data_IF_496451709796
#
_entry.id   IF_496451709796
#
_cell.length_a   1.000
_cell.length_b   1.000
_cell.length_c   1.000
_cell.angle_alpha   90.00
_cell.angle_beta   90.00
_cell.angle_gamma   90.00
#
_symmetry.space_group_name_H-M   'P 1'
#
loop_
_entity.id
_entity.type
_entity.pdbx_description
1 polymer ?
#
# COMPACT_ATOMS: atom_id res chain seq x y z
N UNK A 1 13.40 -43.72 -45.60
CA UNK A 1 14.17 -43.15 -44.50
C UNK A 1 13.45 -41.71 -45.21
N UNK A 2 13.19 -40.95 -46.17
CA UNK A 2 13.13 -39.77 -46.12
C UNK A 2 12.07 -39.30 -45.27
N UNK A 3 11.17 -39.80 -45.27
CA UNK A 3 9.63 -39.24 -44.60
C UNK A 3 9.61 -39.48 -43.01
N UNK A 4 10.85 -40.51 -42.23
CA UNK A 4 11.17 -40.27 -41.03
C UNK A 4 11.56 -39.16 -40.45
N UNK A 5 12.40 -38.68 -41.45
CA UNK A 5 13.49 -37.60 -41.12
C UNK A 5 12.94 -36.33 -40.97
N UNK A 6 11.66 -36.13 -41.68
CA UNK A 6 10.63 -35.31 -41.99
C UNK A 6 9.68 -35.43 -40.86
N UNK A 7 9.15 -36.54 -41.02
CA UNK A 7 8.57 -36.33 -39.44
C UNK A 7 9.31 -35.81 -38.29
N UNK A 8 10.39 -36.14 -37.90
CA UNK A 8 11.28 -35.91 -36.86
C UNK A 8 11.74 -34.51 -37.13
N UNK A 9 11.62 -33.75 -38.03
CA UNK A 9 11.42 -32.11 -38.18
C UNK A 9 10.19 -31.63 -37.45
N UNK A 10 9.11 -32.43 -37.86
CA UNK A 10 8.09 -31.64 -37.15
C UNK A 10 8.21 -31.73 -36.05
N UNK A 11 8.22 -33.08 -35.26
CA UNK A 11 8.20 -33.48 -33.91
C UNK A 11 9.19 -31.97 -33.39
N UNK A 12 10.07 -31.91 -34.18
CA UNK A 12 11.36 -30.77 -32.97
C UNK A 12 10.51 -29.10 -33.26
N UNK A 13 10.07 -29.01 -34.39
CA UNK A 13 9.29 -27.96 -34.33
C UNK A 13 7.92 -27.47 -33.62
N UNK A 14 7.36 -28.28 -33.28
CA UNK A 14 6.27 -28.73 -32.17
C UNK A 14 6.95 -28.02 -30.65
N UNK A 15 8.14 -29.00 -30.42
CA UNK A 15 8.91 -28.80 -29.21
C UNK A 15 9.38 -27.46 -29.55
N UNK A 16 9.94 -27.34 -30.37
CA UNK A 16 10.47 -25.65 -30.14
C UNK A 16 9.82 -24.71 -29.84
N UNK A 17 8.41 -24.09 -30.85
CA UNK A 17 7.57 -23.81 -30.12
C UNK A 17 6.96 -23.92 -29.15
N UNK A 18 6.79 -24.78 -28.46
CA UNK A 18 6.37 -25.00 -27.03
C UNK A 18 7.66 -24.63 -26.14
N UNK A 19 8.58 -24.84 -26.32
CA UNK A 19 9.93 -24.20 -25.57
C UNK A 19 10.02 -22.51 -25.42
N UNK A 20 9.59 -21.93 -26.74
CA UNK A 20 9.88 -20.73 -26.97
C UNK A 20 8.88 -19.94 -26.02
N UNK A 21 7.38 -20.04 -26.25
CA UNK A 21 6.31 -19.72 -25.46
C UNK A 21 6.89 -19.97 -24.00
N UNK A 22 7.52 -20.52 -23.59
CA UNK A 22 7.66 -20.80 -21.81
C UNK A 22 8.90 -19.62 -21.47
N UNK A 23 9.77 -19.28 -22.84
CA UNK A 23 10.92 -18.57 -22.88
C UNK A 23 10.49 -17.72 -22.79
N UNK A 24 9.89 -17.06 -23.87
CA UNK A 24 9.28 -15.58 -24.03
C UNK A 24 8.49 -15.28 -23.12
N UNK A 25 7.60 -16.33 -22.09
CA UNK A 25 6.77 -15.86 -21.21
C UNK A 25 7.79 -15.85 -19.90
N UNK A 26 8.76 -16.45 -19.86
CA UNK A 26 9.73 -15.89 -18.16
C UNK A 26 10.30 -15.19 -18.43
N UNK A 27 10.71 -14.45 -19.77
CA UNK A 27 11.58 -13.39 -19.70
C UNK A 27 10.83 -12.54 -19.65
N UNK A 28 9.60 -12.20 -20.06
CA UNK A 28 8.76 -11.00 -20.39
C UNK A 28 8.10 -10.71 -18.55
N UNK A 29 7.69 -11.81 -17.73
CA UNK A 29 7.61 -11.74 -16.39
C UNK A 29 8.73 -11.24 -16.28
N UNK A 30 9.91 -11.68 -15.87
CA UNK A 30 11.13 -10.96 -15.37
C UNK A 30 11.76 -9.46 -15.62
N UNK A 31 11.74 -9.19 -16.80
CA UNK A 31 11.82 -7.81 -17.18
C UNK A 31 10.66 -6.83 -17.09
N UNK A 32 9.26 -7.03 -16.99
CA UNK A 32 7.76 -6.52 -16.45
C UNK A 32 7.37 -6.45 -14.62
N UNK A 33 6.95 -7.74 -14.73
CA UNK A 33 6.55 -7.80 -13.18
C UNK A 33 7.22 -7.66 -12.07
N UNK A 34 8.34 -8.04 -12.45
CA UNK A 34 9.54 -7.85 -11.43
C UNK A 34 10.65 -6.49 -11.84
N UNK A 35 9.82 -5.63 -12.40
CA UNK A 35 11.02 -3.70 -12.81
C UNK A 35 10.14 -2.84 -11.71
N UNK A 36 10.76 -2.72 -10.80
CA UNK A 36 10.88 -1.34 -10.14
C UNK A 36 9.30 -0.58 -10.86
N UNK A 37 10.21 0.23 -12.01
CA UNK A 37 9.21 1.15 -12.59
C UNK A 37 7.95 0.70 -13.32
N UNK A 38 7.96 -0.82 -13.73
CA UNK A 38 6.80 -1.17 -14.17
C UNK A 38 5.41 -0.91 -13.17
N UNK A 39 5.90 -1.51 -11.92
CA UNK A 39 5.24 -1.52 -10.95
C UNK A 39 4.82 -0.02 -10.13
N UNK A 40 5.68 0.78 -10.09
CA UNK A 40 5.48 2.20 -9.61
C UNK A 40 4.32 3.01 -10.89
N UNK A 41 4.69 2.39 -12.27
CA UNK A 41 3.67 3.00 -13.42
C UNK A 41 1.91 2.41 -13.16
N UNK A 42 2.21 0.90 -12.99
CA UNK A 42 0.80 0.74 -12.72
C UNK A 42 -0.08 0.88 -11.51
N UNK A 43 1.04 1.10 -10.31
CA UNK A 43 0.15 1.78 -8.89
C UNK A 43 -0.13 3.25 -9.34
N UNK A 44 0.58 4.44 -9.93
CA UNK A 44 0.25 5.32 -10.66
C UNK A 44 -0.75 5.04 -11.64
N UNK A 45 -1.04 4.72 -12.60
CA UNK A 45 -1.82 4.89 -13.30
C UNK A 45 -3.04 4.30 -13.52
N UNK A 46 -3.22 3.18 -11.88
CA UNK A 46 -4.59 2.97 -11.26
C UNK A 46 -4.96 4.30 -10.37
N UNK A 47 -4.16 4.96 -10.00
CA UNK A 47 -4.36 5.61 -8.66
C UNK A 47 -4.88 5.12 -7.46
N UNK A 48 -3.51 4.18 -7.32
CA UNK A 48 -3.88 3.15 -6.14
C UNK A 48 -3.42 4.23 -5.01
N UNK A 49 -2.51 5.04 -4.70
CA UNK A 49 -2.34 5.96 -3.95
C UNK A 49 -3.62 6.58 -3.26
N UNK A 50 -4.11 7.34 -4.23
CA UNK A 50 -5.36 8.00 -3.98
C UNK A 50 -6.32 7.08 -3.08
N UNK A 51 -6.68 5.61 -3.44
CA UNK A 51 -7.55 5.22 -3.14
C UNK A 51 -7.02 4.15 -1.76
N UNK A 52 -5.74 4.04 -1.69
CA UNK A 52 -5.16 3.60 -0.36
C UNK A 52 -5.56 4.70 0.89
N UNK A 53 -5.24 5.91 0.71
CA UNK A 53 -5.59 7.52 1.61
C UNK A 53 -7.17 7.53 1.89
N UNK A 54 -8.17 7.56 0.80
CA UNK A 54 -9.73 7.81 0.55
C UNK A 54 -10.30 6.81 1.14
N UNK A 55 -9.96 5.37 1.31
CA UNK A 55 -10.52 4.39 1.15
C UNK A 55 -10.32 3.41 2.32
N UNK A 56 -9.06 2.67 2.08
CA UNK A 56 -8.11 1.52 2.24
C UNK A 56 -7.81 1.74 4.12
N UNK A 57 -7.40 2.95 4.11
CA UNK A 57 -6.47 3.12 5.02
C UNK A 57 -7.58 3.75 6.61
N UNK A 58 -8.38 4.32 6.32
CA UNK A 58 -9.53 5.19 6.95
C UNK A 58 -10.62 3.79 7.54
N UNK A 59 -11.10 2.74 6.32
CA UNK A 59 -11.73 1.45 6.61
C UNK A 59 -10.58 0.85 7.93
N UNK A 60 -9.57 0.46 7.89
CA UNK A 60 -8.27 0.00 8.72
C UNK A 60 -8.27 0.14 9.86
N UNK A 61 -8.64 1.69 10.05
CA UNK A 61 -8.00 2.15 11.19
C UNK A 61 -9.31 2.73 12.65
N UNK A 62 -10.54 2.30 11.71
CA UNK A 62 -11.85 1.86 12.52
C UNK A 62 -11.91 0.93 12.85
N UNK A 63 -11.67 -0.17 12.18
CA UNK A 63 -11.42 -1.51 12.65
C UNK A 63 -10.14 -2.05 13.83
N UNK A 64 -9.24 -1.30 13.88
CA UNK A 64 -8.34 -2.19 14.63
C UNK A 64 -7.54 -0.99 15.67
N UNK A 65 -7.94 0.14 15.19
CA UNK A 65 -7.43 1.13 16.66
C UNK A 65 -8.65 1.10 17.46
N UNK A 66 -8.65 0.83 19.02
CA UNK A 66 -8.73 0.93 20.02
C UNK A 66 -9.37 2.27 20.51
N UNK A 67 -8.27 3.46 19.95
CA UNK A 67 -7.71 5.03 20.87
C UNK A 67 -9.05 5.46 19.90
N UNK A 68 -9.33 5.07 18.37
CA UNK A 68 -9.91 5.89 17.73
C UNK A 68 -10.93 5.53 17.94
N UNK A 69 -11.77 4.49 18.46
CA UNK A 69 -13.14 4.04 18.50
C UNK A 69 -13.63 4.69 19.93
N UNK A 70 -12.90 5.02 20.50
CA UNK A 70 -13.99 6.02 21.89
C UNK A 70 -13.74 7.24 21.94
N UNK A 71 -13.09 7.66 20.32
CA UNK A 71 -13.49 9.04 20.13
C UNK A 71 -15.07 9.25 19.42
N UNK A 72 -15.44 10.55 19.24
CA UNK A 72 -16.70 11.12 18.74
C UNK A 72 -16.31 11.12 16.79
N UNK A 73 -15.52 10.50 16.36
CA UNK A 73 -15.26 10.58 15.17
C UNK A 73 -15.98 9.43 13.85
N UNK A 74 -16.75 10.37 13.08
CA UNK A 74 -16.95 9.65 11.76
C UNK A 74 -15.63 8.99 10.48
N UNK A 75 -15.84 7.86 9.46
CA UNK A 75 -15.14 7.80 8.63
C UNK A 75 -14.89 8.54 7.87
N UNK A 76 -15.48 9.71 7.55
CA UNK A 76 -14.72 10.65 6.68
C UNK A 76 -14.20 11.73 7.51
N UNK A 77 -14.14 11.85 8.66
CA UNK A 77 -13.30 12.51 9.84
C UNK A 77 -12.25 12.01 9.67
N UNK A 78 -11.81 10.65 10.49
CA UNK A 78 -10.54 10.37 9.84
C UNK A 78 -9.76 10.50 8.78
N UNK A 79 -10.76 9.95 7.66
CA UNK A 79 -10.10 10.06 6.63
C UNK A 79 -9.72 11.23 5.68
N UNK A 80 -10.46 12.10 6.27
CA UNK A 80 -10.28 14.00 6.16
C UNK A 80 -8.65 13.89 7.02
N UNK A 81 -8.52 13.68 8.37
CA UNK A 81 -7.41 13.63 9.31
C UNK A 81 -6.24 12.65 8.51
N UNK A 82 -6.45 11.65 8.27
CA UNK A 82 -5.35 10.94 7.57
C UNK A 82 -4.70 11.49 6.26
N UNK A 83 -5.74 12.28 5.25
CA UNK A 83 -5.49 13.05 4.11
C UNK A 83 -4.42 14.16 4.06
N UNK A 84 -5.14 14.80 5.55
CA UNK A 84 -4.22 15.58 5.92
C UNK A 84 -2.75 15.82 6.16
N UNK A 85 -2.65 14.83 6.98
CA UNK A 85 -1.73 14.24 7.70
C UNK A 85 -0.45 13.40 6.83
N UNK A 86 -1.02 12.79 6.04
CA UNK A 86 -0.16 11.29 4.96
C UNK A 86 -1.00 12.45 3.87
N UNK A 87 -0.05 13.43 2.69
CA UNK A 87 -0.33 13.63 1.93
C UNK A 87 0.13 12.44 0.93
N UNK A 88 -0.46 12.57 -0.40
CA UNK A 88 -0.41 11.23 -1.43
C UNK A 88 0.81 11.38 -2.17
N UNK A 89 1.55 12.77 -2.19
CA UNK A 89 2.46 12.84 -3.00
C UNK A 89 3.99 12.21 -1.95
N UNK A 90 3.37 12.47 -0.05
CA UNK A 90 4.06 11.47 0.90
C UNK A 90 4.10 9.96 0.77
N UNK A 91 2.76 9.35 0.57
CA UNK A 91 2.46 8.14 0.56
C UNK A 91 3.11 7.60 -0.92
N UNK A 92 3.07 8.44 -1.78
CA UNK A 92 3.56 7.71 -3.13
C UNK A 92 5.26 7.61 -2.98
N UNK A 93 5.98 8.34 -2.21
CA UNK A 93 7.44 8.97 -1.85
C UNK A 93 7.77 7.20 -1.46
N UNK A 94 7.09 7.17 -0.14
CA UNK A 94 7.63 5.90 0.47
C UNK A 94 6.92 4.62 0.20
N UNK A 95 6.41 4.58 -0.65
CA UNK A 95 6.07 3.29 -1.77
C UNK A 95 6.54 2.99 -2.76
N UNK A 96 6.79 4.11 -3.40
CA UNK A 96 7.49 3.89 -4.40
C UNK A 96 9.38 3.71 -4.11
N UNK A 97 9.78 4.06 -2.94
CA UNK A 97 10.78 3.77 -2.10
C UNK A 97 11.15 2.36 -1.66
N UNK A 98 10.06 1.91 -0.96
CA UNK A 98 9.50 0.37 -0.93
C UNK A 98 9.65 -0.46 -2.00
N UNK A 99 9.18 0.02 -3.26
CA UNK A 99 9.25 -1.22 -4.71
C UNK A 99 10.75 -0.85 -4.66
N UNK A 100 11.43 0.42 -5.15
CA UNK A 100 12.58 0.43 -5.36
C UNK A 100 13.65 -0.47 -4.25
N UNK A 101 13.59 -1.09 -2.93
CA UNK A 101 14.10 -1.93 -2.19
C UNK A 101 13.95 -3.19 -2.36
N UNK A 102 12.64 -3.59 -2.08
CA UNK A 102 11.65 -5.07 -1.96
C UNK A 102 12.04 -5.27 -3.59
N UNK A 103 11.64 -5.13 -4.55
CA UNK A 103 11.72 -5.85 -6.20
C UNK A 103 12.83 -6.07 -6.50
N UNK A 104 13.94 -5.21 -6.42
CA UNK A 104 15.37 -5.96 -6.32
C UNK A 104 15.65 -7.23 -5.67
N UNK A 105 15.19 -6.83 -4.56
CA UNK A 105 15.51 -8.05 -3.57
C UNK A 105 14.63 -9.47 -4.03
N UNK A 106 13.21 -9.19 -3.97
CA UNK A 106 12.77 -10.52 -4.44
C UNK A 106 13.24 -10.71 -5.85
N UNK A 107 13.54 -10.02 -7.02
CA UNK A 107 14.00 -10.50 -8.27
C UNK A 107 15.63 -11.10 -8.26
N UNK A 108 15.97 -11.11 -6.84
CA UNK A 108 17.33 -11.49 -6.64
C UNK A 108 18.30 -10.91 -6.78
N UNK A 109 18.68 -9.85 -7.12
CA UNK A 109 19.16 -8.64 -7.44
C UNK A 109 19.67 -7.61 -6.41
N UNK A 110 19.38 -7.67 -5.22
CA UNK A 110 19.62 -7.58 -4.01
C UNK A 110 19.53 -8.13 -3.18
N UNK A 111 20.81 -8.67 -2.39
CA UNK A 111 21.04 -9.49 -1.13
C UNK A 111 20.07 -8.32 0.13
N UNK A 112 19.99 -7.15 0.33
CA UNK A 112 19.78 -7.05 1.42
C UNK A 112 18.47 -6.12 1.16
N UNK A 113 17.63 -5.53 2.30
CA UNK A 113 16.54 -4.90 2.27
C UNK A 113 16.81 -3.81 3.61
N UNK A 114 16.80 -2.13 2.79
CA UNK A 114 16.75 -1.50 4.51
C UNK A 114 16.22 -0.14 3.57
N UNK A 115 14.87 -0.54 4.27
CA UNK A 115 13.76 0.34 3.92
C UNK A 115 13.23 1.74 5.39
N UNK A 116 13.86 2.72 5.27
CA UNK A 116 13.44 3.93 6.34
C UNK A 116 12.72 4.40 5.94
N UNK A 117 11.17 4.88 7.02
CA UNK A 117 10.09 5.01 6.66
C UNK A 117 10.09 6.62 7.57
N UNK A 118 9.95 8.18 7.88
CA UNK A 118 10.46 8.90 8.92
C UNK A 118 8.95 9.18 8.69
N UNK A 119 8.78 8.43 10.42
CA UNK A 119 7.36 9.42 10.67
C UNK A 119 7.03 10.40 11.86
N UNK A 120 8.43 11.27 12.05
CA UNK A 120 8.05 11.75 13.13
C UNK A 120 7.03 12.98 12.47
N UNK A 121 7.39 13.52 11.62
CA UNK A 121 6.49 14.97 11.10
C UNK A 121 5.19 14.54 10.97
N UNK A 122 5.05 13.27 10.61
CA UNK A 122 3.21 12.84 9.69
C UNK A 122 2.82 12.78 11.41
N UNK A 123 3.26 12.02 12.24
CA UNK A 123 3.18 11.97 13.78
C UNK A 123 2.42 13.30 14.70
N UNK A 124 3.14 14.19 14.16
CA UNK A 124 3.39 15.63 14.84
C UNK A 124 2.08 16.57 14.25
N UNK A 125 2.23 16.17 12.95
CA UNK A 125 0.91 16.99 12.51
C UNK A 125 -0.36 16.14 12.62
N UNK A 126 -0.58 14.52 12.34
CA UNK A 126 -1.51 14.57 13.26
C UNK A 126 -1.78 14.20 14.41
N UNK A 127 -1.34 14.38 15.45
CA UNK A 127 -1.96 14.93 16.72
C UNK A 127 -2.82 16.47 16.70
N UNK A 128 -1.75 17.08 15.98
CA UNK A 128 -1.75 19.04 15.92
C UNK A 128 -3.94 18.75 14.81
N UNK A 129 -3.65 18.10 13.77
CA UNK A 129 -5.03 18.13 13.24
C UNK A 129 -6.42 17.37 13.88
N UNK A 130 -5.98 16.16 14.69
CA UNK A 130 -6.67 15.56 15.09
C UNK A 130 -7.15 16.61 16.86
N UNK A 131 -6.48 17.64 17.39
CA UNK A 131 -6.46 18.12 18.16
C UNK A 131 -7.74 18.98 18.20
N UNK A 132 -6.83 20.05 16.45
CA UNK A 132 -8.12 20.70 15.97
C UNK A 132 -9.53 20.49 15.65
N UNK A 133 -9.40 19.11 15.35
CA UNK A 133 -10.63 18.25 14.87
C UNK A 133 -11.70 17.92 16.12
N UNK A 134 -10.96 17.48 17.03
CA UNK A 134 -11.87 17.55 18.94
C UNK A 134 -12.45 18.72 18.98
N UNK A 135 -11.39 20.11 19.14
CA UNK A 135 -11.72 21.44 19.74
C UNK A 135 -12.79 21.51 19.15
N UNK A 136 -13.34 21.50 17.45
CA UNK A 136 -14.35 21.66 16.79
C UNK A 136 -15.28 21.50 17.22
N UNK A 137 -15.40 20.13 17.26
CA UNK A 137 -16.61 19.38 17.84
C UNK A 137 -16.65 19.47 19.42
N UNK A 138 -15.68 19.89 20.04
CA UNK A 138 -16.33 20.49 21.20
C UNK A 138 -16.79 21.70 21.88
N UNK A 139 -16.25 22.75 20.49
CA UNK A 139 -16.69 23.91 20.46
C UNK A 139 -18.33 23.61 20.26
N UNK A 140 -19.08 23.01 19.37
CA UNK A 140 -20.34 22.50 18.79
C UNK A 140 -20.85 22.11 19.94
N UNK A 141 -20.28 21.25 21.28
CA UNK A 141 -21.13 20.81 22.34
C UNK A 141 -22.18 21.99 22.93
N UNK A 142 -23.74 21.88 23.46
CA UNK A 142 -24.10 22.97 23.69
C UNK A 142 -23.96 22.78 25.37
N UNK A 143 -23.85 24.37 26.40
CA UNK A 143 -23.32 24.43 27.26
C UNK A 143 -24.07 23.44 28.46
N UNK A 144 -23.19 23.13 29.15
CA UNK A 144 -23.55 22.36 30.51
C UNK A 144 -24.44 22.42 31.06
N UNK A 145 -26.08 22.43 31.72
CA UNK A 145 -26.57 23.17 32.23
C UNK A 145 -26.52 22.46 33.67
N UNK A 146 -25.70 21.53 34.14
CA UNK A 146 -24.84 21.32 35.54
C UNK A 146 -23.71 20.97 35.55
N UNK A 147 -23.04 20.51 36.91
CA UNK A 147 -21.66 20.03 36.56
C UNK A 147 -21.48 19.17 36.89
N UNK A 148 -22.38 18.10 37.23
CA UNK A 148 -22.25 16.99 37.60
C UNK A 148 -22.86 16.15 36.06
N UNK A 149 -23.09 16.87 34.88
CA UNK A 149 -23.35 16.72 33.74
C UNK A 149 -21.76 15.97 33.03
N UNK A 150 -20.77 17.29 33.41
CA UNK A 150 -19.29 16.95 32.95
C UNK A 150 -18.11 15.63 33.64
N UNK A 151 -18.99 14.78 32.98
CA UNK A 151 -17.54 13.53 33.53
C UNK A 151 -16.26 13.62 32.71
N UNK A 152 -15.38 13.77 32.60
CA UNK A 152 -13.94 13.40 32.26
C UNK A 152 -13.25 11.79 32.62
N UNK A 153 -13.84 11.54 32.41
CA UNK A 153 -14.36 10.20 33.04
C UNK A 153 -13.67 9.22 31.20
N UNK A 154 -12.68 9.02 31.10
CA UNK A 154 -12.41 8.32 29.98
C UNK A 154 -12.89 8.39 28.37
N UNK A 155 -14.65 9.63 28.29
CA UNK A 155 -15.00 9.66 27.33
C UNK A 155 -15.23 10.96 27.11
N UNK A 156 -15.22 11.06 25.49
CA UNK A 156 -15.42 13.01 25.25
C UNK A 156 -16.26 13.54 25.72
N UNK A 157 -16.63 14.41 26.35
CA UNK A 157 -17.91 15.13 27.14
C UNK A 157 -18.88 15.09 26.04
N UNK A 158 -19.59 15.39 27.12
CA UNK A 158 -21.20 15.34 26.29
C UNK A 158 -21.46 16.86 26.18
N UNK A 159 -21.07 17.81 26.71
CA UNK A 159 -21.37 19.09 26.70
C UNK A 159 -20.34 20.22 26.95
N UNK A 160 -20.22 21.32 26.63
CA UNK A 160 -19.41 22.21 26.56
C UNK A 160 -19.51 22.89 27.96
N UNK A 161 -18.26 23.29 28.63
CA UNK A 161 -17.99 23.74 30.23
C UNK A 161 -17.94 25.27 29.81
N UNK A 162 -19.23 25.92 29.90
CA UNK A 162 -19.56 27.60 29.46
C UNK A 162 -19.85 27.74 28.20
N UNK A 163 -20.53 29.13 28.06
CA UNK A 163 -21.04 29.93 26.68
C UNK A 163 -20.42 30.74 26.84
N UNK A 164 -20.40 31.38 25.72
CA UNK A 164 -19.45 32.68 24.95
C UNK A 164 -19.22 33.75 25.84
N UNK A 165 -19.61 34.09 27.27
CA UNK A 165 -19.43 34.68 28.11
C UNK A 165 -17.92 34.11 29.37
N UNK A 166 -18.12 33.01 29.08
CA UNK A 166 -16.38 31.89 29.80
C UNK A 166 -16.88 31.84 31.42
N UNK A 167 -17.87 32.33 31.95
CA UNK A 167 -18.69 32.05 33.47
C UNK A 167 -18.94 30.94 34.26
N UNK A 168 -18.21 30.24 34.50
CA UNK A 168 -18.61 29.07 35.03
C UNK A 168 -18.95 29.12 36.44
N UNK A 169 -18.52 30.36 36.81
CA UNK A 169 -18.65 30.87 38.36
C UNK A 169 -20.11 30.66 38.53
N UNK A 170 -21.64 31.73 37.61
CA UNK A 170 -22.63 31.48 37.97
C UNK A 170 -23.30 29.99 38.30
N UNK A 171 -23.03 29.39 37.62
CA UNK A 171 -23.43 27.81 37.62
C UNK A 171 -22.99 27.47 39.11
N UNK A 172 -22.12 27.13 39.22
CA UNK A 172 -21.08 26.58 40.47
C UNK A 172 -21.67 27.46 41.37
N UNK A 173 -21.57 28.70 41.50
CA UNK A 173 -21.92 29.19 42.36
C UNK A 173 -23.45 29.13 42.94
N UNK A 174 -24.30 28.69 41.87
CA UNK A 174 -26.29 28.40 41.90
C UNK A 174 -25.76 27.12 43.09
N UNK A 175 -25.42 26.24 42.30
CA UNK A 175 -25.10 24.76 42.54
C UNK A 175 -24.64 24.39 44.11
N UNK A 176 -23.50 24.95 44.36
CA UNK A 176 -22.87 25.75 46.00
C UNK A 176 -23.91 26.34 47.16
N UNK A 177 -24.25 27.22 46.91
CA UNK A 177 -25.72 28.11 47.44
C UNK A 177 -26.64 27.25 47.38
N UNK A 178 -26.91 26.11 46.85
CA UNK A 178 -27.70 25.23 46.85
C UNK A 178 -27.61 23.95 48.23
N UNK A 179 -26.61 23.96 48.29
CA UNK A 179 -25.63 22.56 49.64
C UNK A 179 -26.29 22.49 50.53
N UNK A 180 -27.08 22.49 51.62
CA UNK A 180 -26.85 22.09 53.11
C UNK A 180 -25.59 22.43 53.66
N UNK A 181 -25.77 22.99 54.77
CA UNK A 181 -24.16 22.86 55.76
C UNK A 181 -23.77 22.07 56.31
N UNK A 182 -23.02 21.82 55.95
CA UNK A 182 -21.90 20.17 56.93
C UNK A 182 -22.17 20.19 58.26
N UNK A 183 -22.48 19.20 58.42
CA UNK A 183 -22.69 18.57 60.03
C UNK A 183 -21.38 18.29 60.55
N UNK A 184 -20.78 17.82 59.65
CA UNK A 184 -19.51 17.52 60.21
C UNK A 184 -18.20 17.89 59.31
N UNK A 185 -16.88 17.50 59.69
CA UNK A 185 -15.45 17.05 58.65
C UNK A 185 -15.72 16.17 57.83
N UNK A 186 -16.23 14.75 58.57
CA UNK A 186 -16.53 13.53 57.47
C UNK A 186 -17.94 13.61 57.28
N UNK A 187 -18.63 14.89 56.49
CA UNK A 187 -19.01 14.80 55.62
C UNK A 187 -19.04 15.75 54.18
N UNK A 188 -17.62 15.91 54.47
CA UNK A 188 -16.97 16.47 53.11
C UNK A 188 -16.60 15.35 52.37
N UNK A 189 -17.45 14.61 51.61
CA UNK A 189 -16.81 13.37 50.83
C UNK A 189 -17.20 14.21 49.22
N UNK A 190 -15.51 14.54 48.79
CA UNK A 190 -15.59 15.28 47.28
C UNK A 190 -15.52 13.46 46.52
N UNK A 191 -16.37 14.08 45.66
CA UNK A 191 -16.57 12.95 44.17
C UNK A 191 -17.73 13.24 43.22
N UNK A 192 -17.33 14.77 42.18
CA UNK A 192 -16.38 15.38 42.36
C UNK A 192 -16.22 17.02 43.04
N UNK A 193 -17.61 17.09 43.69
CA UNK A 193 -18.02 18.13 44.01
C UNK A 193 -18.35 18.29 45.97
N UNK A 194 -18.31 19.17 46.62
CA UNK A 194 -18.43 19.02 48.07
C UNK A 194 -20.24 18.79 47.61
N UNK A 195 -21.02 18.01 48.89
CA UNK A 195 -22.22 17.62 48.91
C UNK A 195 -22.81 18.22 49.95
N UNK A 196 -21.84 19.43 50.55
CA UNK A 196 -22.48 20.22 51.60
C UNK A 196 -21.58 21.85 51.63
N UNK A 197 -21.95 22.62 52.11
CA UNK A 197 -21.53 24.30 52.40
C UNK A 197 -20.35 23.71 53.58
N UNK A 198 -19.37 24.20 53.81
CA UNK A 198 -18.15 24.14 54.32
C UNK A 198 -18.64 25.29 54.97
N UNK A 199 -19.06 25.63 56.86
CA UNK A 199 -18.89 27.10 57.28
C UNK A 199 -17.84 27.28 57.69
N UNK A 200 -17.26 28.21 58.72
CA UNK A 200 -15.97 28.44 58.85
C UNK A 200 -14.54 27.88 58.64
N UNK A 201 -13.79 27.26 57.75
CA UNK A 201 -13.03 25.91 57.65
C UNK A 201 -11.85 26.00 59.11
N UNK A 202 -11.94 24.77 59.30
CA UNK A 202 -11.09 24.57 60.34
C UNK A 202 -9.48 24.44 59.03
N UNK A 203 -8.57 24.94 60.27
CA UNK A 203 -7.34 24.87 59.26
C UNK A 203 -7.03 23.32 58.58
N UNK A 204 -7.75 22.74 59.05
CA UNK A 204 -7.37 20.98 58.64
C UNK A 204 -7.90 20.92 57.27
N UNK A 205 -9.01 21.19 57.06
CA UNK A 205 -10.08 20.78 56.31
C UNK A 205 -8.76 21.92 54.81
N UNK A 206 -8.19 23.12 55.44
CA UNK A 206 -7.93 23.91 53.94
C UNK A 206 -6.51 23.23 53.73
N UNK A 207 -5.90 22.41 54.61
CA UNK A 207 -4.81 21.67 54.09
C UNK A 207 -5.08 20.35 53.48
N UNK A 208 -6.20 19.80 53.26
CA UNK A 208 -6.28 18.84 52.92
C UNK A 208 -6.80 19.15 51.71
N UNK A 209 -7.60 20.32 51.03
CA UNK A 209 -7.98 21.09 50.07
C UNK A 209 -6.67 21.34 49.15
N UNK A 210 -5.56 21.75 49.75
CA UNK A 210 -4.65 22.24 49.13
C UNK A 210 -3.39 21.09 48.26
N UNK A 211 -3.64 19.84 49.16
CA UNK A 211 -3.23 18.48 48.67
C UNK A 211 -3.70 17.85 47.76
N UNK A 212 -5.11 18.02 47.66
CA UNK A 212 -6.02 17.12 46.62
C UNK A 212 -6.01 18.50 45.60
N UNK A 213 -6.49 19.35 45.21
CA UNK A 213 -6.46 20.30 43.74
C UNK A 213 -5.38 20.84 43.39
N UNK A 214 -4.08 20.19 43.19
CA UNK A 214 -3.21 20.52 42.54
C UNK A 214 -3.00 19.65 41.15
N UNK A 215 -4.49 19.21 40.94
CA UNK A 215 -4.80 18.30 39.47
C UNK A 215 -6.01 19.65 38.54
N UNK A 216 -5.85 20.50 38.76
CA UNK A 216 -6.87 21.16 38.39
C UNK A 216 -6.24 23.17 38.15
N UNK A 217 -5.33 22.83 37.20
CA UNK A 217 -4.50 24.63 37.36
C UNK A 217 -5.33 25.92 36.78
N UNK A 218 -6.06 25.36 36.18
CA UNK A 218 -7.30 26.25 35.61
C UNK A 218 -7.92 27.05 36.82
N UNK A 219 -8.49 26.96 37.91
CA UNK A 219 -9.08 27.71 39.05
C UNK A 219 -8.02 27.65 40.45
N UNK A 220 -7.05 28.13 40.28
CA UNK A 220 -6.32 28.34 41.47
C UNK A 220 -6.62 29.49 42.33
N UNK A 221 -7.66 30.12 42.32
CA UNK A 221 -8.34 31.05 43.08
C UNK A 221 -9.74 30.38 43.71
N UNK A 222 -10.16 29.35 43.40
CA UNK A 222 -10.78 28.54 44.33
C UNK A 222 -10.17 28.43 45.91
N UNK A 223 -9.06 29.00 46.23
CA UNK A 223 -9.09 29.18 47.48
C UNK A 223 -9.75 30.76 48.22
N UNK A 224 -9.36 31.35 47.24
CA UNK A 224 -10.37 33.37 48.19
C UNK A 224 -11.87 33.05 47.85
N UNK A 225 -12.39 32.12 47.52
CA UNK A 225 -13.89 31.56 47.39
C UNK A 225 -14.45 31.07 48.64
N UNK A 226 -13.75 30.66 49.64
CA UNK A 226 -13.45 29.64 51.29
C UNK A 226 -13.73 31.17 52.07
N UNK A 227 -12.92 32.09 52.06
CA UNK A 227 -12.75 33.16 52.99
C UNK A 227 -13.16 34.77 52.84
N UNK A 228 -13.98 34.14 51.93
CA UNK A 228 -15.12 35.55 51.63
C UNK A 228 -14.83 36.86 50.49
N UNK A 229 -13.61 35.94 49.63
CA UNK A 229 -13.37 37.18 48.42
C UNK A 229 -14.10 37.32 47.50
N UNK A 230 -14.52 38.56 46.90
CA UNK A 230 -15.53 39.07 45.76
C UNK A 230 -15.00 38.00 44.50
N UNK A 231 -15.97 37.02 44.13
CA UNK A 231 -15.74 36.41 42.39
C UNK A 231 -14.96 36.89 41.99
N UNK A 232 -13.37 36.27 42.24
CA UNK A 232 -12.11 36.57 40.85
C UNK A 232 -12.47 35.45 39.84
N UNK A 233 -12.64 36.66 38.52
CA UNK A 233 -13.10 35.54 37.34
C UNK A 233 -11.97 34.60 36.91
N UNK A 234 -12.31 33.02 37.51
CA UNK A 234 -11.80 32.37 36.38
C UNK A 234 -12.19 32.36 35.08
N UNK A 235 -10.84 33.38 34.59
CA UNK A 235 -10.64 33.29 33.16
C UNK A 235 -10.50 31.82 32.61
N UNK A 236 -11.07 30.89 32.38
CA UNK A 236 -11.04 29.88 31.91
C UNK A 236 -9.82 30.05 30.48
N UNK A 237 -8.63 29.56 30.14
CA UNK A 237 -7.87 29.96 29.61
C UNK A 237 -8.07 28.93 28.71
N UNK A 238 -8.44 29.42 27.60
CA UNK A 238 -9.17 28.86 26.12
C UNK A 238 -8.36 27.32 26.07
N UNK A 239 -8.89 26.06 26.01
CA UNK A 239 -8.12 24.84 26.00
C UNK A 239 -7.47 25.08 24.25
N UNK A 240 -5.90 25.12 24.86
CA UNK A 240 -5.04 24.92 23.13
C UNK A 240 -5.49 23.07 22.95
N UNK A 241 -5.03 23.22 21.67
CA UNK A 241 -5.30 22.03 20.84
C UNK A 241 -4.31 20.35 21.64
N UNK A 242 -2.94 21.01 21.99
CA UNK A 242 -1.98 20.23 22.87
C UNK A 242 -2.47 19.92 24.01
N UNK A 243 -3.34 20.91 25.01
CA UNK A 243 -3.74 20.42 26.17
C UNK A 243 -4.84 19.13 25.75
N UNK A 244 -5.69 19.53 25.11
CA UNK A 244 -6.90 18.60 25.23
C UNK A 244 -6.77 17.43 24.62
N UNK A 245 -5.11 17.26 24.09
CA UNK A 245 -4.62 16.16 23.52
C UNK A 245 -4.42 15.16 25.04
N UNK A 246 -3.36 16.20 25.75
CA UNK A 246 -2.99 15.72 27.45
C UNK A 246 -3.67 15.13 27.89
N UNK A 247 -5.17 15.89 28.17
CA UNK A 247 -6.04 15.29 29.15
C UNK A 247 -7.24 14.30 28.53
N UNK A 248 -6.92 13.63 27.24
CA UNK A 248 -7.76 12.74 26.51
C UNK A 248 -6.12 11.29 26.89
N UNK A 249 -5.41 11.65 27.22
CA UNK A 249 -4.05 10.48 27.08
C UNK A 249 -3.20 10.27 25.87
N UNK A 250 -3.88 11.10 24.79
CA UNK A 250 -3.87 10.60 23.26
C UNK A 250 -2.24 10.44 23.16
N UNK A 251 -1.98 11.70 23.51
CA UNK A 251 -0.46 11.74 22.80
C UNK A 251 0.26 10.69 23.22
N UNK A 252 0.46 10.32 24.80
CA UNK A 252 1.62 9.38 25.73
C UNK A 252 1.03 7.61 25.12
N UNK A 253 -0.04 7.65 24.51
CA UNK A 253 -0.32 6.38 24.08
C UNK A 253 0.01 6.46 22.89
N UNK A 254 -0.47 7.27 22.25
CA UNK A 254 0.12 7.18 20.57
C UNK A 254 1.84 7.32 20.56
N UNK A 255 2.58 8.26 21.56
CA UNK A 255 3.85 7.90 21.28
C UNK A 255 4.27 6.47 21.55
N UNK A 256 3.80 5.92 22.46
CA UNK A 256 4.21 4.46 22.67
C UNK A 256 4.11 3.77 21.33
N UNK A 257 2.65 3.99 20.89
CA UNK A 257 2.52 2.65 19.65
C UNK A 257 3.04 3.19 18.30
N UNK A 258 3.28 4.14 18.16
CA UNK A 258 3.41 5.00 16.62
C UNK A 258 5.09 5.39 16.75
N UNK A 259 6.25 4.78 16.44
CA UNK A 259 7.92 5.38 16.63
C UNK A 259 7.45 6.02 15.70
N UNK A 260 9.31 7.15 16.02
CA UNK A 260 9.49 8.35 15.09
C UNK A 260 9.79 7.49 14.06
N UNK A 261 10.23 6.72 13.67
CA UNK A 261 10.71 6.22 12.22
C UNK A 261 10.53 4.27 12.40
N UNK A 262 10.19 4.18 11.03
CA UNK A 262 9.88 2.75 10.88
C UNK A 262 11.31 2.04 9.78
N UNK A 263 12.28 1.39 10.32
CA UNK A 263 13.10 0.55 9.68
C UNK A 263 12.57 -0.75 9.43
N UNK A 264 12.51 -1.20 8.24
CA UNK A 264 11.85 -2.23 7.92
C UNK A 264 13.47 -3.16 6.97
N UNK A 265 13.89 -4.26 7.52
CA UNK A 265 15.08 -5.01 7.12
C UNK A 265 14.51 -6.33 6.98
N UNK A 266 15.70 -6.60 5.89
CA UNK A 266 15.46 -8.02 5.97
C UNK A 266 15.28 -9.23 6.83
N UNK A 267 15.69 -8.74 7.98
CA UNK A 267 14.98 -10.19 8.88
C UNK A 267 13.39 -9.63 9.06
N UNK A 268 13.66 -8.38 9.64
CA UNK A 268 11.59 -8.62 9.49
C UNK A 268 10.40 -8.77 8.47
N UNK A 269 10.96 -8.87 7.16
CA UNK A 269 10.27 -9.44 5.67
C UNK A 269 10.68 -10.79 6.49
N UNK A 270 11.95 -11.38 6.58
CA UNK A 270 11.37 -12.83 6.41
C UNK A 270 11.04 -13.74 7.73
N UNK A 271 10.95 -12.77 8.48
CA UNK A 271 10.32 -13.19 9.86
C UNK A 271 8.35 -13.27 9.32
N UNK A 272 8.00 -12.34 8.81
CA UNK A 272 6.44 -12.30 8.36
C UNK A 272 6.29 -13.03 7.02
N UNK A 273 7.13 -13.31 6.32
CA UNK A 273 6.87 -13.79 4.76
C UNK A 273 8.01 -15.11 5.00
N UNK A 274 8.48 -16.40 5.45
CA UNK A 274 9.87 -16.92 5.20
C UNK A 274 9.64 -17.83 3.91
N UNK A 275 8.79 -18.04 3.57
CA UNK A 275 8.91 -18.54 2.30
C UNK A 275 9.54 -17.53 1.12
N UNK A 276 9.37 -16.18 1.04
CA UNK A 276 10.12 -15.27 0.69
C UNK A 276 11.55 -15.73 -0.31
N UNK A 277 12.62 -16.10 0.98
CA UNK A 277 13.83 -17.03 0.22
C UNK A 277 13.72 -18.30 -0.71
N UNK A 278 12.49 -18.80 -0.48
CA UNK A 278 11.98 -19.77 -1.36
C UNK A 278 11.88 -19.33 -3.00
N UNK A 279 11.00 -18.45 -2.76
CA UNK A 279 10.47 -17.53 -3.65
C UNK A 279 11.67 -16.93 -4.94
N UNK A 280 12.41 -16.33 -3.88
CA UNK A 280 13.81 -15.38 -4.58
C UNK A 280 14.83 -16.53 -5.02
N UNK A 281 14.75 -17.37 -4.34
CA UNK A 281 15.67 -18.93 -4.84
C UNK A 281 15.11 -19.50 -6.16
N UNK A 282 14.18 -19.31 -6.20
CA UNK A 282 13.34 -19.98 -7.35
C UNK A 282 13.28 -19.06 -8.71
N UNK A 283 13.46 -17.65 -8.09
CA UNK A 283 13.60 -16.71 -9.62
C UNK A 283 15.07 -16.94 -9.89
N UNK A 284 15.87 -16.88 -9.31
CA UNK A 284 17.34 -17.10 -9.73
C UNK A 284 17.18 -18.66 -10.79
N UNK A 285 16.87 -19.28 -10.33
CA UNK A 285 16.77 -20.37 -10.66
C UNK A 285 16.19 -20.59 -11.88
N UNK A 286 15.10 -20.19 -12.38
CA UNK A 286 13.96 -19.88 -13.12
C UNK A 286 14.97 -19.07 -14.42
N UNK A 287 15.98 -17.99 -13.89
CA UNK A 287 16.52 -16.57 -14.82
C UNK A 287 17.91 -17.71 -15.57
N UNK A 288 18.39 -18.66 -14.67
CA UNK A 288 19.70 -19.10 -14.44
C UNK A 288 18.98 -20.33 -16.10
N UNK A 289 17.91 -20.58 -15.61
CA UNK A 289 17.08 -22.07 -16.49
C UNK A 289 16.60 -21.21 -18.33
N UNK A 290 16.56 -19.93 -17.93
CA UNK A 290 16.09 -19.13 -19.36
C UNK A 290 17.17 -19.15 -20.40
N UNK A 291 18.45 -18.90 -19.45
CA UNK A 291 19.49 -18.82 -20.69
C UNK A 291 19.95 -19.90 -20.96
N UNK A 292 19.76 -20.89 -19.83
CA UNK A 292 20.61 -22.39 -20.97
C UNK A 292 18.78 -23.15 -22.05
N UNK A 293 17.41 -22.71 -21.55
CA UNK A 293 17.06 -22.92 -22.09
C UNK A 293 16.81 -22.11 -23.93
N UNK A 294 17.09 -20.86 -24.00
CA UNK A 294 18.06 -20.22 -24.94
C UNK A 294 18.56 -20.82 -25.94
N UNK A 295 19.73 -21.25 -25.23
CA UNK A 295 20.57 -22.39 -25.93
C UNK A 295 20.24 -23.55 -26.33
N UNK A 296 19.21 -24.53 -25.72
CA UNK A 296 18.56 -25.44 -26.22
C UNK A 296 17.30 -24.90 -27.15
N UNK A 297 16.97 -23.90 -27.27
CA UNK A 297 16.37 -23.46 -28.61
C UNK A 297 16.80 -23.13 -29.96
N UNK A 298 17.69 -22.68 -29.52
CA UNK A 298 19.09 -22.17 -30.88
C UNK A 298 19.76 -23.80 -31.11
N UNK A 299 19.73 -25.24 -30.13
CA UNK A 299 19.77 -26.04 -30.95
C UNK A 299 18.97 -26.77 -31.84
N UNK A 300 17.66 -26.70 -31.11
CA UNK A 300 16.46 -27.56 -31.42
C UNK A 300 16.09 -26.64 -32.91
N UNK A 301 16.07 -25.45 -33.20
CA UNK A 301 15.82 -24.47 -33.97
C UNK A 301 17.43 -25.08 -35.68
N UNK A 302 18.55 -25.11 -35.08
CA UNK A 302 19.62 -26.00 -36.08
C UNK A 302 18.78 -27.34 -36.61
N UNK A 303 19.01 -28.36 -35.40
CA UNK A 303 18.83 -29.59 -35.49
C UNK A 303 17.25 -29.77 -36.21
N UNK A 304 16.27 -28.49 -36.16
CA UNK A 304 14.83 -28.56 -37.72
C UNK A 304 15.61 -28.51 -38.76
N UNK A 305 15.84 -27.67 -38.70
CA UNK A 305 16.85 -26.98 -39.72
C UNK A 305 17.73 -27.63 -40.74
N UNK A 306 18.42 -28.39 -39.92
CA UNK A 306 19.70 -29.95 -40.35
C UNK A 306 18.91 -31.06 -41.01
N UNK A 307 17.84 -31.24 -40.53
CA UNK A 307 16.82 -32.74 -40.57
C UNK A 307 16.35 -32.45 -41.77
N UNK A 308 15.54 -31.31 -41.55
CA UNK A 308 14.71 -30.93 -42.99
C UNK A 308 15.09 -30.73 -44.57
N UNK A 309 16.24 -29.95 -44.41
CA UNK A 309 16.57 -29.25 -45.92
C UNK A 309 18.07 -30.43 -45.98
N UNK A 310 17.99 -30.73 -46.75
CA UNK A 310 19.46 -31.07 -47.74
C UNK A 310 20.18 -30.36 -48.59
N UNK A 311 19.78 -28.79 -48.65
CA UNK A 311 20.54 -28.01 -49.29
C UNK A 311 19.98 -26.71 -48.56
N UNK A 312 20.97 -25.80 -48.74
CA UNK A 312 21.29 -24.12 -47.73
C UNK A 312 19.83 -23.73 -47.68
N UNK A 313 18.92 -23.73 -48.91
CA UNK A 313 17.58 -23.15 -49.10
C UNK A 313 16.71 -24.12 -48.45
N UNK A 314 16.55 -24.87 -48.45
CA UNK A 314 15.79 -26.47 -47.78
C UNK A 314 16.27 -26.17 -46.23
N UNK A 315 17.43 -25.45 -45.54
CA UNK A 315 17.69 -25.56 -44.15
C UNK A 315 17.40 -23.97 -43.88
N UNK A 316 17.37 -23.29 -44.59
CA UNK A 316 16.47 -22.11 -44.32
C UNK A 316 14.59 -21.85 -44.44
N UNK A 317 14.41 -22.94 -45.02
CA UNK A 317 12.78 -22.93 -45.25
C UNK A 317 12.37 -23.88 -43.99
N UNK A 318 12.99 -24.91 -43.38
CA UNK A 318 12.32 -25.75 -42.28
C UNK A 318 13.11 -24.63 -40.95
N UNK A 319 13.82 -23.54 -40.98
CA UNK A 319 14.17 -22.94 -39.78
C UNK A 319 12.83 -22.05 -39.67
N UNK A 320 12.84 -21.15 -40.83
CA UNK A 320 11.12 -19.88 -41.18
C UNK A 320 10.36 -20.82 -41.05
N UNK A 321 9.96 -22.07 -41.01
CA UNK A 321 9.04 -22.74 -40.42
C UNK A 321 8.75 -23.01 -39.03
N UNK A 322 9.84 -23.02 -38.68
CA UNK A 322 9.61 -23.50 -37.04
C UNK A 322 9.30 -21.99 -36.39
N UNK A 323 10.36 -20.98 -37.02
CA UNK A 323 10.01 -19.51 -36.29
C UNK A 323 8.56 -19.04 -36.49
N UNK A 324 7.87 -18.98 -37.78
CA UNK A 324 6.54 -19.01 -37.69
C UNK A 324 5.23 -19.36 -36.91
N UNK A 325 5.56 -20.90 -37.08
CA UNK A 325 5.00 -21.55 -36.18
C UNK A 325 4.88 -21.00 -34.82
N UNK A 326 5.99 -20.76 -34.00
CA UNK A 326 6.19 -20.62 -33.23
C UNK A 326 6.04 -19.08 -32.63
N UNK A 327 6.06 -18.16 -33.45
CA UNK A 327 5.24 -17.21 -33.83
C UNK A 327 3.85 -16.80 -33.61
N UNK A 328 3.35 -17.46 -34.78
CA UNK A 328 2.15 -17.70 -34.92
C UNK A 328 1.38 -17.95 -33.27
N UNK A 329 1.71 -19.20 -32.63
CA UNK A 329 1.12 -19.75 -31.01
C UNK A 329 1.65 -19.04 -30.32
N UNK A 330 2.66 -17.77 -30.66
CA UNK A 330 2.93 -17.11 -29.10
C UNK A 330 1.15 -15.73 -29.75
N UNK A 331 1.45 -15.46 -30.95
CA UNK A 331 0.04 -14.60 -31.05
C UNK A 331 -0.76 -14.85 -30.72
N UNK A 332 -1.37 -15.99 -30.78
CA UNK A 332 -2.75 -16.65 -30.48
C UNK A 332 -2.48 -16.75 -28.94
N UNK A 333 -1.54 -17.02 -28.34
CA UNK A 333 -1.52 -17.10 -26.67
C UNK A 333 -1.47 -15.73 -26.30
N UNK A 334 -1.06 -14.74 -27.04
CA UNK A 334 -1.09 -13.74 -26.43
C UNK A 334 -2.70 -12.82 -26.19
N UNK A 335 -3.17 -13.29 -27.79
CA UNK A 335 -4.69 -12.92 -27.93
C UNK A 335 -5.51 -14.01 -26.81
N UNK A 336 -5.19 -14.85 -26.78
CA UNK A 336 -6.20 -15.83 -25.95
C UNK A 336 -6.03 -15.23 -24.29
N UNK A 337 -5.01 -15.08 -23.86
CA UNK A 337 -4.69 -14.60 -22.68
C UNK A 337 -5.38 -13.45 -22.05
N UNK A 338 -5.39 -12.26 -22.97
CA UNK A 338 -6.58 -11.37 -22.44
C UNK A 338 -7.75 -11.71 -22.53
N UNK A 339 -8.33 -13.01 -22.81
CA UNK A 339 -9.59 -13.48 -23.01
C UNK A 339 -9.95 -14.42 -21.50
N UNK A 340 -8.76 -15.22 -21.46
CA UNK A 340 -8.57 -16.03 -20.45
C UNK A 340 -8.09 -15.89 -19.07
N UNK A 341 -7.60 -14.22 -19.16
CA UNK A 341 -7.00 -13.92 -17.79
C UNK A 341 -8.40 -13.38 -16.43
N UNK A 342 -8.89 -12.89 -17.80
CA UNK A 342 -10.52 -12.36 -17.31
C UNK A 342 -11.35 -13.43 -16.24
N UNK A 343 -10.96 -14.65 -16.59
CA UNK A 343 -11.40 -16.22 -15.75
C UNK A 343 -10.91 -16.36 -14.84
N UNK A 344 -9.16 -16.56 -15.03
CA UNK A 344 -8.34 -16.92 -14.19
C UNK A 344 -8.47 -15.76 -12.79
N UNK A 345 -8.39 -14.57 -13.30
CA UNK A 345 -8.64 -13.69 -12.16
C UNK A 345 -10.06 -13.65 -10.99
N UNK A 346 -11.25 -14.00 -11.65
CA UNK A 346 -12.38 -14.48 -10.74
C UNK A 346 -11.93 -15.73 -9.90
N UNK A 347 -11.04 -16.77 -10.89
CA UNK A 347 -11.23 -17.98 -9.60
C UNK A 347 -9.82 -17.13 -8.46
N UNK A 348 -8.88 -16.42 -8.76
CA UNK A 348 -8.03 -15.83 -7.68
C UNK A 348 -8.67 -15.24 -6.80
N UNK A 349 -10.00 -14.23 -6.80
CA UNK A 349 -10.60 -13.24 -6.22
C UNK A 349 -11.26 -14.44 -4.94
N UNK A 350 -11.50 -15.51 -5.29
CA UNK A 350 -12.16 -16.69 -4.33
C UNK A 350 -11.59 -16.79 -3.26
N UNK A 351 -9.90 -16.89 -3.38
CA UNK A 351 -8.82 -16.90 -2.40
C UNK A 351 -8.75 -16.28 -1.05
N UNK A 352 -8.76 -15.29 -1.43
CA UNK A 352 -8.48 -13.60 -1.00
C UNK A 352 -9.88 -13.39 -0.04
N UNK A 353 -10.11 -13.91 0.53
CA UNK A 353 -11.01 -14.08 2.10
C UNK A 353 -11.19 -13.34 3.06
N UNK A 354 -9.92 -12.56 2.89
CA UNK A 354 -9.46 -11.29 3.91
C UNK A 354 -9.78 -9.93 3.80
N UNK A 355 -9.57 -9.50 2.53
CA UNK A 355 -9.87 -7.82 2.25
C UNK A 355 -11.16 -7.51 1.91
N UNK A 356 -11.69 -6.02 2.26
CA UNK A 356 -12.36 -5.12 1.83
C UNK A 356 -12.79 -5.34 0.30
N UNK A 357 -13.88 -5.86 -0.36
CA UNK A 357 -14.41 -5.37 -1.53
C UNK A 357 -13.92 -4.64 -2.24
N UNK A 358 -13.82 -3.61 -2.19
CA UNK A 358 -13.04 -2.44 -2.45
C UNK A 358 -11.75 -2.47 -2.98
N UNK A 359 -10.84 -3.15 -2.29
CA UNK A 359 -9.68 -3.22 -1.83
C UNK A 359 -8.97 -4.41 -3.18
N UNK A 360 -10.29 -5.07 -3.02
CA UNK A 360 -9.96 -6.61 -3.79
C UNK A 360 -10.41 -5.87 -5.15
N UNK A 361 -11.44 -5.38 -5.66
CA UNK A 361 -11.69 -4.71 -6.72
C UNK A 361 -10.57 -3.78 -7.26
N UNK A 362 -9.69 -3.16 -6.48
CA UNK A 362 -9.02 -2.19 -6.63
C UNK A 362 -7.52 -2.86 -7.07
N UNK A 363 -7.13 -4.24 -6.59
CA UNK A 363 -5.77 -4.82 -7.09
C UNK A 363 -6.28 -5.78 -8.13
N UNK A 364 -7.73 -6.15 -8.17
CA UNK A 364 -7.99 -6.68 -10.13
C UNK A 364 -7.85 -5.39 -10.88
N UNK A 365 -7.99 -4.85 -10.83
CA UNK A 365 -7.56 -3.73 -12.03
C UNK A 365 -6.38 -3.35 -12.07
N UNK A 366 -5.50 -2.85 -11.02
CA UNK A 366 -4.11 -3.34 -11.28
C UNK A 366 -3.20 -4.70 -11.65
N UNK A 367 -3.87 -5.73 -11.65
CA UNK A 367 -3.70 -6.99 -11.99
C UNK A 367 -3.70 -6.87 -13.62
N UNK A 368 -5.31 -6.13 -14.06
CA UNK A 368 -5.69 -6.54 -15.00
C UNK A 368 -4.72 -5.25 -15.88
N UNK A 369 -4.63 -4.73 -15.53
CA UNK A 369 -3.64 -3.22 -16.43
C UNK A 369 -2.50 -3.68 -16.69
N UNK A 370 -1.33 -4.73 -15.52
CA UNK A 370 -0.21 -4.99 -15.35
C UNK A 370 -0.50 -6.32 -16.70
N UNK A 371 -1.59 -7.33 -16.93
CA UNK A 371 -1.76 -8.23 -17.32
C UNK A 371 -1.55 -7.74 -19.14
N UNK A 372 -2.68 -6.57 -19.34
CA UNK A 372 -2.82 -6.25 -20.82
C UNK A 372 -1.59 -5.32 -21.21
N UNK A 373 -1.08 -4.70 -20.48
CA UNK A 373 0.55 -3.87 -20.91
C UNK A 373 1.45 -5.38 -21.28
N UNK A 374 1.43 -6.33 -20.73
CA UNK A 374 2.36 -7.44 -20.75
C UNK A 374 2.01 -8.16 -21.76
N UNK A 375 0.66 -8.62 -22.34
CA UNK A 375 0.42 -8.86 -23.48
C UNK A 375 0.48 -8.41 -24.65
N UNK A 376 0.46 -7.11 -24.43
CA UNK A 376 0.77 -5.94 -25.53
C UNK A 376 2.68 -6.52 -26.03
N UNK A 377 3.44 -6.42 -24.88
CA UNK A 377 4.85 -6.40 -25.35
C UNK A 377 5.05 -8.06 -25.88
N UNK A 378 3.83 -9.09 -25.63
CA UNK A 378 4.47 -10.33 -26.25
C UNK A 378 3.94 -10.63 -27.63
N UNK A 379 2.79 -9.76 -27.98
CA UNK A 379 2.24 -9.77 -29.24
C UNK A 379 3.05 -8.35 -30.08
N UNK A 380 3.70 -7.44 -29.67
CA UNK A 380 4.84 -7.42 -30.54
C UNK A 380 5.81 -8.26 -31.08
N UNK A 381 6.20 -9.33 -30.47
CA UNK A 381 7.22 -10.06 -30.35
C UNK A 381 6.93 -11.17 -31.34
N UNK A 382 5.83 -11.26 -30.86
CA UNK A 382 4.89 -12.62 -32.03
C UNK A 382 4.87 -12.07 -33.17
N UNK A 383 4.79 -10.95 -33.86
CA UNK A 383 4.50 -10.50 -34.84
C UNK A 383 5.54 -10.30 -35.51
N UNK A 384 6.95 -9.77 -34.86
CA UNK A 384 8.48 -9.62 -35.74
C UNK A 384 8.74 -10.95 -36.15
N UNK A 385 8.53 -11.85 -34.92
CA UNK A 385 9.11 -13.27 -35.07
C UNK A 385 8.58 -13.89 -36.53
N UNK A 386 7.35 -13.65 -36.44
CA UNK A 386 5.91 -14.35 -37.70
C UNK A 386 7.00 -13.46 -38.84
N UNK A 387 6.84 -12.42 -39.13
CA UNK A 387 7.42 -11.85 -40.28
C UNK A 387 8.38 -12.09 -40.59
N UNK A 388 9.80 -12.63 -39.49
CA UNK A 388 11.30 -12.95 -39.66
C UNK A 388 11.37 -14.33 -40.46
N UNK A 389 10.30 -15.07 -39.63
CA UNK A 389 10.08 -16.75 -40.09
C UNK A 389 9.01 -16.39 -41.43
N UNK A 390 8.37 -15.57 -41.67
CA UNK A 390 7.98 -15.67 -43.15
C UNK A 390 8.89 -15.18 -44.04
N UNK A 391 9.47 -13.96 -43.85
CA UNK A 391 10.67 -14.07 -44.91
C UNK A 391 11.55 -15.11 -44.89
N UNK A 392 11.86 -15.74 -44.07
CA UNK A 392 12.92 -16.62 -44.35
C UNK A 392 12.14 -18.00 -45.30
N UNK A 393 11.04 -17.92 -45.51
CA UNK A 393 10.29 -19.25 -45.74
C UNK A 393 10.23 -18.54 -47.96
N UNK A 394 9.99 -17.05 -48.06
CA UNK A 394 9.92 -16.17 -49.55
C UNK A 394 11.34 -16.04 -49.98
N UNK A 395 12.71 -15.56 -49.51
CA UNK A 395 13.78 -14.87 -49.43
C UNK A 395 14.11 -16.10 -50.35
N UNK A 396 14.20 -17.78 -50.17
CA UNK A 396 14.87 -18.63 -51.03
C UNK A 396 14.32 -18.91 -52.49
N UNK A 397 12.92 -18.67 -52.35
CA UNK A 397 12.40 -18.45 -54.26
C UNK A 397 13.31 -17.54 -55.29
N UNK A 398 12.96 -16.11 -54.36
CA UNK A 398 13.93 -15.41 -55.36
C UNK A 398 15.41 -15.51 -55.20
N UNK A 399 16.32 -15.97 -54.64
CA UNK A 399 17.38 -16.64 -55.05
C UNK A 399 17.63 -17.63 -56.20
N UNK A 400 16.68 -18.28 -56.55
CA UNK A 400 16.58 -19.29 -58.12
C UNK A 400 16.97 -18.28 -58.96
N UNK A 401 17.08 -17.06 -58.93
CA UNK A 401 17.78 -16.42 -60.74
C UNK A 401 18.62 -16.24 -61.10
N UNK A 402 19.78 -16.39 -60.15
CA UNK A 402 20.88 -15.51 -60.23
C UNK A 402 22.15 -16.73 -60.75
N UNK A 403 21.77 -18.15 -60.98
CA UNK A 403 22.81 -19.12 -61.42
C UNK A 403 23.12 -19.80 -62.61
N UNK A 404 22.69 -19.11 -63.48
CA UNK A 404 22.49 -19.75 -64.59
C UNK A 404 23.21 -18.92 -66.06
N UNK A 405 24.09 -17.59 -65.69
CA UNK A 405 25.10 -17.08 -66.44
C UNK A 405 26.49 -17.32 -66.02
N UNK A 406 26.71 -18.59 -65.73
CA UNK A 406 28.07 -19.28 -66.18
C UNK A 406 28.55 -18.51 -67.68
N UNK A 407 29.58 -17.53 -67.52
CA UNK A 407 30.13 -16.72 -68.47
C UNK A 407 30.80 -17.50 -69.73
N UNK A 408 29.98 -17.80 -70.76
CA UNK A 408 30.65 -18.76 -71.52
C UNK A 408 32.13 -19.02 -72.05
N UNK A 409 32.54 -19.49 -71.64
CA UNK A 409 34.22 -19.71 -71.86
C UNK A 409 34.61 -19.23 -73.30
N UNK A 410 35.08 -18.11 -73.72
CA UNK A 410 35.07 -18.21 -75.02
C UNK A 410 36.17 -19.72 -75.58
N UNK A 411 35.59 -20.23 -76.63
CA UNK A 411 36.25 -21.34 -77.12
C UNK A 411 37.39 -20.92 -78.16
N UNK A 412 38.36 -21.46 -77.57
CA UNK A 412 39.52 -21.32 -78.19
C UNK A 412 40.03 -22.03 -79.22
N UNK A 413 39.82 -21.31 -80.23
CA UNK A 413 40.32 -22.09 -81.86
C UNK A 413 41.60 -22.67 -82.31
N UNK A 414 41.40 -23.85 -82.66
CA UNK A 414 42.03 -25.13 -83.04
C UNK A 414 43.41 -24.79 -83.32
N UNK A 415 43.95 -26.08 -82.65
CA UNK A 415 45.45 -26.77 -83.74
C UNK A 415 44.77 -27.77 -83.75
#
# INVERSE_FOLDING_TARGET
MIILRRAAAVLLIVVFAVLLLLQVAGRTADGSLLSPAFLKEQLARNDVYAFALREAVPQQLREDSTVLRDLPLTAQEVAELVQATIPEAYLREQVESAVDTVVPYVAGRSDEISLTVPLKERKRAFELALAALLIRKYDALPPCGRVADFRIAQEFPRCRVGDSSGNLVPVLVAEYAALPACSSPADLRFDPFPRCQAGAISPEVQRLLEARYDVLPACKQFQDIVTGGSFLSCKVERVTPERLLQLLSVSEEFDKVVPDQLTVTTADILENAPDLETVRQSIRAVRTLLWAGLALLAALLAASAFLGGRSWRGRLQWGGAAISVGGLLLLLVAMGGRSASARAINELASVGTGFSTQVEDKAFQVVQSAVNSIAGTIQLWAIILLAMGLLALVVPFFLRGKESESPALPKLPGT
#
